data_IF_465938317587
#
_entry.id   IF_465938317587
#
_cell.length_a   1.000
_cell.length_b   1.000
_cell.length_c   1.000
_cell.angle_alpha   90.00
_cell.angle_beta   90.00
_cell.angle_gamma   90.00
#
_symmetry.space_group_name_H-M   'P 1'
#
loop_
_entity.id
_entity.type
_entity.pdbx_description
1 polymer ?
#
# COMPACT_ATOMS: atom_id res chain seq x y z
N UNK A 1 3.84 -19.85 -17.40
CA UNK A 1 4.25 -19.72 -15.63
C UNK A 1 3.34 -19.14 -15.42
N UNK A 2 2.81 -19.11 -14.10
CA UNK A 2 1.74 -18.44 -13.08
C UNK A 2 2.55 -17.67 -12.52
N UNK A 3 2.60 -16.32 -12.24
CA UNK A 3 3.07 -15.20 -12.11
C UNK A 3 2.90 -15.66 -10.43
N UNK A 4 4.61 -15.58 -10.15
CA UNK A 4 4.84 -15.76 -8.73
C UNK A 4 4.44 -14.57 -7.93
N UNK A 5 3.70 -14.59 -6.68
CA UNK A 5 3.08 -13.84 -5.49
C UNK A 5 4.22 -13.93 -4.07
N UNK A 6 4.63 -12.50 -3.83
CA UNK A 6 5.44 -12.95 -2.35
C UNK A 6 5.23 -11.75 -1.82
N UNK A 7 4.29 -11.86 -0.70
CA UNK A 7 4.01 -10.95 0.38
C UNK A 7 5.05 -10.20 1.38
N UNK A 8 4.57 -9.16 1.64
CA UNK A 8 5.44 -8.68 3.14
C UNK A 8 5.13 -7.68 4.03
N UNK A 9 4.69 -8.18 4.89
CA UNK A 9 3.87 -7.85 6.27
C UNK A 9 4.60 -7.12 7.44
N UNK A 10 3.92 -6.08 7.81
CA UNK A 10 4.68 -6.06 9.16
C UNK A 10 4.01 -4.84 10.22
N UNK A 11 4.34 -3.96 10.79
CA UNK A 11 4.13 -2.43 10.83
C UNK A 11 4.66 -1.62 10.77
N UNK A 12 4.34 -0.09 10.77
CA UNK A 12 4.94 1.03 10.15
C UNK A 12 6.41 1.16 10.83
N UNK A 13 7.14 1.59 10.18
CA UNK A 13 8.39 1.57 10.71
C UNK A 13 9.66 0.01 10.17
N UNK A 14 9.10 -0.73 10.37
CA UNK A 14 9.76 -2.44 10.07
C UNK A 14 10.54 -2.32 9.01
N UNK A 15 10.69 -1.17 7.89
CA UNK A 15 11.56 -1.60 7.17
C UNK A 15 11.00 -2.44 5.76
N UNK A 16 9.85 -2.67 5.59
CA UNK A 16 9.05 -3.59 4.83
C UNK A 16 9.60 -3.35 3.19
N UNK A 17 9.25 -1.97 2.96
CA UNK A 17 9.46 -1.62 1.89
C UNK A 17 10.74 -1.53 0.91
N UNK A 18 12.09 -1.37 1.73
CA UNK A 18 13.21 -1.73 1.53
C UNK A 18 13.32 -3.28 1.34
N UNK A 19 12.88 -3.81 2.19
CA UNK A 19 13.31 -5.60 2.02
C UNK A 19 12.40 -6.12 0.47
N UNK A 20 11.19 -5.55 0.30
CA UNK A 20 10.17 -5.69 -1.11
C UNK A 20 11.44 -5.27 -1.90
N UNK A 21 11.94 -4.07 -2.09
CA UNK A 21 12.58 -3.23 -2.95
C UNK A 21 14.22 -3.73 -3.43
N UNK A 22 14.77 -4.57 -2.31
CA UNK A 22 15.83 -5.19 -2.62
C UNK A 22 15.35 -6.30 -3.33
N UNK A 23 14.80 -7.40 -2.49
CA UNK A 23 13.96 -8.17 -3.34
C UNK A 23 13.46 -8.39 -4.84
N UNK A 24 12.98 -7.31 -4.86
CA UNK A 24 11.82 -7.11 -6.33
C UNK A 24 13.16 -7.06 -7.46
N UNK A 25 14.26 -5.93 -7.23
CA UNK A 25 15.47 -5.34 -7.54
C UNK A 25 16.31 -6.70 -8.21
N UNK A 26 16.78 -7.64 -7.03
CA UNK A 26 17.38 -8.75 -7.38
C UNK A 26 16.80 -10.25 -8.10
N UNK A 27 15.49 -9.89 -8.13
CA UNK A 27 14.78 -11.29 -8.81
C UNK A 27 13.77 -10.54 -9.99
N UNK A 28 13.77 -9.46 -10.52
CA UNK A 28 13.01 -8.42 -11.16
C UNK A 28 11.80 -8.83 -11.45
N UNK A 29 11.01 -8.74 -10.43
CA UNK A 29 9.94 -8.63 -9.52
C UNK A 29 9.05 -7.05 -9.68
N UNK A 30 7.20 -7.13 -10.33
CA UNK A 30 7.25 -5.91 -9.88
C UNK A 30 7.04 -5.86 -8.65
N UNK A 31 7.15 -4.69 -7.95
CA UNK A 31 7.03 -3.91 -6.92
C UNK A 31 6.05 -3.06 -6.50
N UNK A 32 5.02 -3.41 -5.82
CA UNK A 32 3.95 -2.54 -5.15
C UNK A 32 4.01 -2.40 -3.46
N UNK A 33 4.01 -1.16 -3.57
CA UNK A 33 3.89 -0.34 -1.93
C UNK A 33 2.41 -0.08 -1.86
N UNK A 34 1.81 -1.03 -1.33
CA UNK A 34 0.30 -0.85 -0.93
C UNK A 34 -0.01 0.08 -0.30
N UNK A 35 0.25 1.17 0.96
CA UNK A 35 0.42 2.30 0.95
C UNK A 35 0.25 3.57 0.44
N UNK A 36 0.96 3.59 -0.89
CA UNK A 36 0.81 4.29 -1.76
C UNK A 36 -0.39 4.63 -2.41
N UNK A 37 -1.52 3.32 -2.26
CA UNK A 37 -2.69 3.37 -3.09
C UNK A 37 -3.55 4.07 -1.65
N UNK A 38 -3.50 3.92 -0.63
CA UNK A 38 -4.44 4.65 0.27
C UNK A 38 -3.90 6.41 0.30
N UNK A 39 -2.59 6.26 0.19
CA UNK A 39 -2.09 7.56 0.02
C UNK A 39 -2.65 8.51 -1.49
N UNK A 40 -2.78 7.64 -2.59
CA UNK A 40 -3.25 8.31 -3.59
C UNK A 40 -4.72 8.46 -3.35
N UNK A 41 -5.54 7.89 -2.99
CA UNK A 41 -6.87 7.84 -2.55
C UNK A 41 -7.30 9.33 -1.31
N UNK A 42 -5.83 9.04 -0.39
CA UNK A 42 -6.16 9.93 0.42
C UNK A 42 -6.08 11.76 -0.11
N UNK A 43 -5.30 11.82 -1.41
CA UNK A 43 -5.02 12.70 -2.09
C UNK A 43 -6.44 13.33 -3.30
N UNK A 44 -6.80 12.35 -3.46
CA UNK A 44 -7.53 12.35 -4.71
C UNK A 44 -8.81 13.01 -3.12
N UNK A 45 -9.24 12.59 -2.52
CA UNK A 45 -10.34 13.04 -1.05
C UNK A 45 -10.12 13.77 -0.99
N UNK A 46 -8.93 14.48 -0.39
CA UNK A 46 -8.41 16.21 -0.04
C UNK A 46 -8.22 17.10 -1.47
N UNK A 47 -8.10 16.43 -2.65
CA UNK A 47 -8.13 17.58 -4.23
C UNK A 47 -9.76 18.47 -3.80
N UNK A 48 -10.10 16.94 -4.09
CA UNK A 48 -12.04 17.22 -4.03
C UNK A 48 -12.52 17.51 -2.57
N UNK A 49 -11.93 18.58 -1.93
CA UNK A 49 -12.55 18.74 -0.67
C UNK A 49 -13.43 18.10 -0.08
N UNK A 50 -13.37 17.02 0.21
CA UNK A 50 -14.31 15.71 0.82
C UNK A 50 -13.80 15.73 2.08
N UNK A 51 -14.49 16.21 2.74
CA UNK A 51 -14.25 15.68 4.47
C UNK A 51 -13.62 14.32 4.75
N UNK A 52 -12.73 13.99 5.67
CA UNK A 52 -12.69 12.14 6.01
C UNK A 52 -13.22 11.43 6.84
N UNK A 53 -14.45 12.20 7.43
CA UNK A 53 -15.28 11.63 8.25
C UNK A 53 -16.68 11.51 7.25
N UNK A 54 -16.71 12.24 6.14
CA UNK A 54 -18.06 11.92 5.18
C UNK A 54 -18.10 10.94 3.96
N UNK A 55 -18.01 9.53 5.14
CA UNK A 55 -18.39 8.33 4.56
C UNK A 55 -19.53 8.31 3.11
N UNK A 56 -20.22 8.73 2.83
CA UNK A 56 -20.95 8.60 1.97
C UNK A 56 -20.56 9.25 0.77
N UNK A 57 -20.03 10.82 1.21
CA UNK A 57 -19.45 11.56 0.31
C UNK A 57 -17.99 10.23 -0.90
N UNK A 58 -17.21 9.91 0.48
CA UNK A 58 -16.14 8.77 0.28
C UNK A 58 -16.91 7.77 -0.84
N UNK A 59 -17.50 6.91 -0.86
CA UNK A 59 -18.04 5.63 -1.10
C UNK A 59 -18.35 6.28 -2.48
N UNK A 60 -19.07 7.76 -2.55
CA UNK A 60 -19.76 8.17 -3.97
C UNK A 60 -18.61 7.70 -5.00
N UNK A 61 -17.41 8.60 -4.09
CA UNK A 61 -16.38 9.09 -5.29
C UNK A 61 -15.75 7.92 -5.91
N UNK A 62 -15.71 6.82 -4.47
CA UNK A 62 -14.65 5.47 -5.28
C UNK A 62 -16.01 4.91 -6.28
N UNK A 63 -17.12 5.28 -6.90
CA UNK A 63 -17.89 4.14 -8.21
C UNK A 63 -17.10 4.79 -9.02
N UNK A 64 -16.58 6.26 -9.56
CA UNK A 64 -16.07 6.63 -10.24
C UNK A 64 -14.86 6.73 -10.47
N UNK A 65 -13.87 5.68 -9.54
CA UNK A 65 -12.59 5.79 -10.14
C UNK A 65 -12.20 4.39 -10.56
N UNK A 66 -11.59 3.94 -11.38
CA UNK A 66 -11.41 2.95 -12.01
C UNK A 66 -10.25 2.26 -12.04
N UNK A 67 -9.55 2.92 -12.01
CA UNK A 67 -7.63 2.51 -11.56
C UNK A 67 -7.01 3.40 -10.50
N UNK A 68 -6.37 2.93 -9.63
CA UNK A 68 -5.50 3.54 -8.32
C UNK A 68 -3.86 4.01 -9.04
N UNK A 69 -3.46 4.78 -9.46
CA UNK A 69 -1.77 4.75 -10.13
C UNK A 69 -1.35 4.19 -9.01
N UNK A 70 -0.33 3.22 -8.76
CA UNK A 70 0.86 3.24 -8.09
C UNK A 70 1.95 3.91 -7.98
N UNK A 71 1.97 4.61 -9.12
CA UNK A 71 3.68 5.67 -9.95
C UNK A 71 3.54 6.82 -9.02
N UNK A 72 4.90 7.38 -8.95
CA UNK A 72 5.26 8.26 -8.57
C UNK A 72 4.63 8.77 -7.07
N UNK A 73 4.80 8.01 -6.33
CA UNK A 73 4.37 7.54 -4.49
C UNK A 73 4.99 9.07 -4.13
N UNK A 74 6.54 9.13 -4.17
CA UNK A 74 6.97 9.78 -3.43
C UNK A 74 6.91 11.11 -2.82
N UNK A 75 6.00 11.76 -3.97
CA UNK A 75 4.78 13.30 -3.61
C UNK A 75 4.16 12.82 -2.97
N UNK A 76 3.79 11.39 -2.28
CA UNK A 76 2.36 11.59 -1.50
C UNK A 76 2.82 11.48 -0.18
N UNK A 77 4.31 11.55 0.08
CA UNK A 77 4.93 11.06 1.90
C UNK A 77 5.08 12.08 2.41
N UNK A 78 3.82 13.09 2.45
CA UNK A 78 3.43 14.29 3.37
C UNK A 78 2.80 13.57 4.59
N UNK A 79 3.28 14.50 5.79
CA UNK A 79 2.60 14.23 6.81
C UNK A 79 1.13 14.31 6.61
N UNK A 80 0.43 14.94 5.95
CA UNK A 80 -1.03 15.81 5.81
C UNK A 80 -1.98 14.35 5.24
N UNK A 81 -1.29 13.64 3.92
CA UNK A 81 -1.46 12.90 3.52
C UNK A 81 -1.66 11.40 3.97
N UNK A 82 -0.66 11.18 4.76
CA UNK A 82 -0.11 9.57 5.71
C UNK A 82 -1.21 10.10 6.47
N UNK A 83 -1.62 10.86 7.78
CA UNK A 83 -2.67 10.88 8.48
C UNK A 83 -3.72 10.26 7.61
N UNK A 84 -4.47 11.05 6.46
CA UNK A 84 -5.25 11.09 6.18
C UNK A 84 -5.71 9.77 5.69
N UNK A 85 -4.45 9.09 5.03
CA UNK A 85 -4.12 7.72 4.30
C UNK A 85 -4.15 6.87 6.04
N UNK A 86 -3.92 6.89 6.85
CA UNK A 86 -4.69 5.79 8.31
C UNK A 86 -5.87 6.12 8.64
N UNK A 87 -6.17 7.31 8.60
CA UNK A 87 -7.58 7.07 8.98
C UNK A 87 -8.48 7.05 7.92
N UNK A 88 -8.96 6.76 6.85
CA UNK A 88 -9.71 6.08 5.64
C UNK A 88 -9.14 4.68 5.73
N UNK A 89 -8.24 4.27 6.48
CA UNK A 89 -7.58 2.65 6.03
C UNK A 89 -8.24 2.01 7.12
N UNK A 90 -9.11 2.78 8.36
CA UNK A 90 -9.61 2.07 9.14
C UNK A 90 -11.34 1.83 8.24
N UNK A 91 -12.26 2.39 7.18
CA UNK A 91 -13.56 1.97 6.92
C UNK A 91 -13.16 0.51 5.86
N UNK A 92 -13.44 -0.22 6.14
CA UNK A 92 -13.73 -1.68 5.63
C UNK A 92 -14.21 -1.44 4.20
N UNK A 93 -15.20 -0.50 3.78
CA UNK A 93 -15.73 0.05 2.12
C UNK A 93 -14.33 0.12 0.86
N UNK A 94 -13.62 1.05 1.76
CA UNK A 94 -12.47 2.04 1.61
C UNK A 94 -11.44 0.30 1.50
N UNK A 95 -11.32 -0.25 2.28
CA UNK A 95 -10.27 -1.49 2.21
C UNK A 95 -10.67 -2.57 1.23
N UNK A 96 -11.93 -2.87 1.31
CA UNK A 96 -12.01 -3.60 0.31
C UNK A 96 -12.23 -3.18 -1.47
N UNK A 97 -12.29 -1.86 -1.40
CA UNK A 97 -11.85 -0.98 -2.89
C UNK A 97 -10.30 -1.38 -2.89
N UNK A 98 -8.95 -0.77 -2.18
CA UNK A 98 -8.17 -0.34 -2.24
C UNK A 98 -7.47 -2.54 -2.45
N UNK A 99 -7.96 -3.30 -1.38
CA UNK A 99 -7.75 -4.70 -2.14
C UNK A 99 -7.90 -5.26 -3.38
N UNK A 100 -9.15 -4.46 -4.29
CA UNK A 100 -9.15 -4.94 -5.40
C UNK A 100 -8.52 -4.13 -6.48
N UNK A 101 -8.44 -2.98 -5.88
CA UNK A 101 -7.13 -2.15 -7.05
C UNK A 101 -5.80 -2.75 -7.22
N UNK A 102 -5.32 -3.70 -5.93
CA UNK A 102 -3.96 -4.44 -5.96
C UNK A 102 -4.03 -5.58 -6.48
N UNK A 103 -5.08 -6.58 -6.35
CA UNK A 103 -5.07 -7.43 -7.57
C UNK A 103 -5.68 -7.35 -8.90
N UNK A 104 -5.97 -6.27 -9.28
CA UNK A 104 -6.23 -5.62 -10.52
C UNK A 104 -4.89 -5.53 -11.05
N UNK A 105 -3.89 -4.46 -10.32
CA UNK A 105 -2.38 -4.05 -10.73
C UNK A 105 -1.75 -5.06 -11.16
N UNK A 106 -1.93 -6.09 -9.63
CA UNK A 106 -0.74 -7.39 -9.97
C UNK A 106 -1.40 -8.20 -10.92
N UNK A 107 -2.33 -8.17 -11.34
CA UNK A 107 -2.52 -8.59 -12.78
C UNK A 107 -2.50 -8.39 -14.32
N UNK A 108 -2.38 -7.18 -14.04
CA UNK A 108 -1.73 -6.64 -15.49
C UNK A 108 -0.04 -6.55 -15.31
N UNK A 109 0.27 -7.04 -14.70
CA UNK A 109 2.11 -7.20 -14.70
C UNK A 109 2.60 -8.13 -14.99
N UNK A 110 2.38 -8.30 -16.57
CA UNK A 110 2.64 -9.75 -16.95
C UNK A 110 3.88 -9.99 -17.61
N UNK A 111 4.44 -8.79 -18.05
CA UNK A 111 5.88 -8.41 -18.23
C UNK A 111 6.89 -8.84 -17.28
N UNK A 112 6.99 -8.54 -16.13
CA UNK A 112 7.40 -9.53 -14.97
C UNK A 112 7.21 -11.11 -14.82
N UNK A 113 8.33 -11.48 -14.21
CA UNK A 113 8.83 -12.82 -13.61
C UNK A 113 7.41 -13.04 -12.57
N UNK A 114 7.17 -11.99 -11.46
CA UNK A 114 6.10 -12.47 -10.56
C UNK A 114 6.14 -10.91 -10.11
N UNK A 115 5.58 -10.82 -8.83
CA UNK A 115 5.20 -9.49 -8.00
C UNK A 115 5.76 -9.55 -6.84
N UNK A 116 5.95 -8.92 -6.01
CA UNK A 116 6.10 -8.42 -4.18
C UNK A 116 5.22 -7.74 -3.86
N UNK A 117 4.52 -7.81 -3.12
CA UNK A 117 3.73 -6.57 -2.40
C UNK A 117 3.87 -6.36 -1.07
N UNK A 118 3.99 -4.74 -0.49
CA UNK A 118 4.22 -4.93 0.79
C UNK A 118 3.02 -4.05 1.39
N UNK A 119 2.82 -4.78 2.90
CA UNK A 119 1.88 -4.14 3.43
C UNK A 119 1.90 -4.12 4.74
N UNK A 120 0.28 -4.48 5.27
CA UNK A 120 0.18 -4.94 6.86
C UNK A 120 -0.25 -6.24 6.71
N UNK A 121 -1.24 -6.54 5.55
CA UNK A 121 -2.36 -7.38 5.77
C UNK A 121 -2.34 -8.57 4.35
N UNK A 122 -1.08 -8.01 3.50
CA UNK A 122 -1.33 -8.63 1.90
C UNK A 122 -1.17 -10.04 2.05
N UNK A 123 -0.31 -11.09 2.81
CA UNK A 123 -1.05 -12.28 2.53
C UNK A 123 -1.70 -13.27 3.37
N UNK A 124 -2.30 -12.40 4.45
CA UNK A 124 -3.64 -12.88 5.13
C UNK A 124 -5.04 -12.51 4.75
N UNK A 125 -4.98 -11.69 4.04
CA UNK A 125 -6.50 -10.84 3.28
C UNK A 125 -6.26 -10.93 2.19
N UNK A 126 -5.31 -10.33 1.75
CA UNK A 126 -5.76 -9.88 0.22
C UNK A 126 -5.12 -11.14 -1.55
N UNK A 127 -3.90 -11.21 -1.01
CA UNK A 127 -3.13 -12.60 -1.57
C UNK A 127 -3.01 -14.00 -0.84
N UNK A 128 -4.06 -14.72 0.13
CA UNK A 128 -3.70 -15.24 0.68
C UNK A 128 -3.30 -17.00 0.00
N UNK A 129 -3.43 -17.13 -1.23
CA UNK A 129 -2.90 -17.99 -1.88
C UNK A 129 -0.96 -17.28 -2.50
N UNK A 130 -0.82 -16.74 -1.80
CA UNK A 130 0.69 -15.88 -2.23
C UNK A 130 2.14 -17.08 -1.89
N UNK A 131 2.44 -17.21 -2.62
CA UNK A 131 3.67 -17.88 -2.99
C UNK A 131 4.55 -18.28 -1.75
N UNK A 132 4.73 -16.91 -1.47
CA UNK A 132 6.01 -16.64 -0.42
C UNK A 132 5.18 -15.78 0.39
N UNK A 133 5.19 -15.40 2.03
CA UNK A 133 4.56 -14.50 2.71
C UNK A 133 5.66 -14.53 3.56
N UNK A 134 6.21 -13.22 3.77
CA UNK A 134 7.06 -12.77 4.82
C UNK A 134 6.32 -11.63 5.71
N UNK A 135 6.53 -12.08 7.08
CA UNK A 135 6.36 -10.92 8.08
C UNK A 135 7.51 -10.30 9.10
N UNK A 136 7.73 -8.95 8.61
CA UNK A 136 8.75 -8.16 8.92
C UNK A 136 8.06 -8.23 10.82
N UNK A 137 9.46 -8.21 11.88
CA UNK A 137 9.29 -8.28 13.17
C UNK A 137 10.41 -6.99 13.31
N UNK A 138 9.76 -5.93 14.20
CA UNK A 138 11.16 -5.42 14.85
C UNK A 138 10.46 -4.94 15.97
N UNK A 139 10.88 -4.21 16.79
CA UNK A 139 11.44 -3.52 18.42
C UNK A 139 10.65 -1.92 18.12
N UNK A 140 9.62 -1.88 18.96
CA UNK A 140 9.39 -0.73 18.92
C UNK A 140 9.91 0.66 19.19
N UNK A 141 10.53 0.35 20.03
CA UNK A 141 11.79 1.60 20.36
C UNK A 141 12.40 1.73 18.88
N UNK A 142 13.05 0.64 18.09
CA UNK A 142 13.75 1.19 16.89
C UNK A 142 12.42 1.39 15.89
N UNK A 143 11.21 0.67 15.62
CA UNK A 143 10.56 1.48 14.36
C UNK A 143 10.24 3.14 15.42
N UNK A 144 9.88 3.75 16.54
CA UNK A 144 9.59 5.16 17.00
C UNK A 144 10.82 5.77 16.66
N UNK A 145 12.07 5.67 16.28
CA UNK A 145 13.50 6.00 16.18
C UNK A 145 13.60 6.20 15.13
N UNK A 146 13.09 5.29 13.75
CA UNK A 146 13.23 5.50 12.33
C UNK A 146 12.20 6.49 11.98
N UNK A 147 10.72 6.46 12.75
CA UNK A 147 10.10 7.43 12.21
C UNK A 147 9.85 8.76 12.61
N UNK A 148 10.55 8.92 13.52
CA UNK A 148 11.23 10.27 14.27
C UNK A 148 11.79 10.52 12.70
N UNK A 149 13.06 9.84 12.58
CA UNK A 149 14.01 10.43 11.60
C UNK A 149 13.50 10.72 10.35
N UNK A 150 12.31 9.96 9.88
CA UNK A 150 11.77 10.30 8.02
C UNK A 150 11.14 11.71 8.90
N UNK A 151 11.07 11.79 9.76
CA UNK A 151 9.82 13.37 9.87
C UNK A 151 10.50 14.24 10.00
N UNK A 152 12.06 14.35 10.08
CA UNK A 152 12.94 15.55 10.37
C UNK A 152 14.06 15.63 9.08
N UNK A 153 14.29 14.90 8.56
CA UNK A 153 15.26 14.33 6.91
C UNK A 153 13.88 15.08 6.09
#
# INVERSE_FOLDING_TARGET
MKNKIITVDGPAGAGKARIAKYIANKWKLFHLDSGILYRRLSSIIIKNNINLNDTNKIHALLKNIQEISPRNGNKLRTEKISNAASKIATNKKIRDFINNQQKIIVKNQLKFRGCIIDGRDIGSVVFKKANIKIYVVVDEIIRAKRRHKQLID
#
